data_IF_648412087807
#
_entry.id   IF_648412087807
#
_cell.length_a   1.000
_cell.length_b   1.000
_cell.length_c   1.000
_cell.angle_alpha   90.00
_cell.angle_beta   90.00
_cell.angle_gamma   90.00
#
_symmetry.space_group_name_H-M   'P 1'
#
loop_
_entity.id
_entity.type
_entity.pdbx_description
1 polymer ?
#
# COMPACT_ATOMS: atom_id res chain seq x y z
N UNK A 1 1.42 70.65 110.60
CA UNK A 1 0.61 69.98 110.54
C UNK A 1 1.41 68.65 109.67
N UNK A 2 2.53 68.18 109.57
CA UNK A 2 2.57 66.91 111.03
C UNK A 2 1.17 66.07 110.26
N UNK A 3 1.42 64.57 109.85
CA UNK A 3 2.52 63.84 110.35
C UNK A 3 2.38 62.72 108.89
N UNK A 4 3.59 61.71 109.10
CA UNK A 4 3.52 60.32 109.27
C UNK A 4 2.86 59.87 108.24
N UNK A 5 3.21 58.91 107.19
CA UNK A 5 3.41 57.07 107.77
C UNK A 5 4.23 56.39 106.65
N UNK A 6 5.31 56.66 106.27
CA UNK A 6 6.17 55.25 106.67
C UNK A 6 5.60 53.64 106.63
N UNK A 7 6.61 53.07 105.66
CA UNK A 7 6.00 51.74 105.54
C UNK A 7 6.96 50.71 104.17
N UNK A 8 8.02 50.97 104.99
CA UNK A 8 9.20 49.81 104.87
C UNK A 8 9.42 48.26 104.21
N UNK A 9 10.43 48.44 102.99
CA UNK A 9 11.08 47.00 102.21
C UNK A 9 10.64 45.95 101.80
N UNK A 10 11.17 45.66 100.99
CA UNK A 10 11.52 43.95 100.94
C UNK A 10 11.81 43.98 99.65
N UNK A 11 13.46 44.13 99.30
CA UNK A 11 14.83 43.71 98.95
C UNK A 11 14.92 43.63 97.34
N UNK A 12 15.27 42.76 96.44
CA UNK A 12 16.85 42.20 97.17
C UNK A 12 17.61 42.40 95.64
N UNK A 13 18.81 43.08 95.17
CA UNK A 13 20.34 43.05 94.69
C UNK A 13 20.00 42.95 93.10
N UNK A 14 20.90 44.25 92.60
CA UNK A 14 21.52 44.31 91.52
C UNK A 14 23.24 43.51 91.69
N UNK A 15 23.56 43.09 90.25
CA UNK A 15 24.90 42.03 90.27
C UNK A 15 24.52 42.15 88.93
N UNK A 16 25.60 42.45 87.89
CA UNK A 16 26.75 43.10 88.14
C UNK A 16 27.87 41.78 87.20
N UNK A 17 28.17 42.22 85.77
CA UNK A 17 29.63 41.62 85.79
C UNK A 17 29.62 40.98 84.25
N UNK A 18 30.22 40.81 83.53
CA UNK A 18 31.31 41.24 83.25
C UNK A 18 31.57 41.13 80.96
N UNK A 19 32.33 41.83 80.78
CA UNK A 19 33.36 41.42 79.60
C UNK A 19 33.47 40.45 79.14
N UNK A 20 33.94 39.64 78.05
CA UNK A 20 34.67 38.72 77.65
C UNK A 20 34.48 38.16 76.22
N UNK A 21 35.67 38.90 75.30
CA UNK A 21 35.80 38.58 73.92
C UNK A 21 35.27 36.68 73.25
N UNK A 22 35.08 37.49 72.13
CA UNK A 22 35.24 35.89 71.19
C UNK A 22 35.21 36.87 69.01
N UNK A 23 36.00 37.01 68.97
CA UNK A 23 36.01 36.56 67.42
C UNK A 23 35.97 35.40 66.88
N UNK A 24 34.75 35.46 65.74
CA UNK A 24 34.36 34.93 65.17
C UNK A 24 34.39 34.91 63.40
N UNK A 25 35.47 35.03 62.58
CA UNK A 25 35.13 34.84 60.92
C UNK A 25 34.23 34.33 60.88
N UNK A 26 33.69 35.25 59.76
CA UNK A 26 32.81 34.79 58.44
C UNK A 26 32.87 35.32 57.59
N UNK A 27 33.55 34.75 56.63
CA UNK A 27 34.04 35.15 55.08
C UNK A 27 33.28 34.61 54.42
N UNK A 28 31.77 36.01 53.81
CA UNK A 28 30.93 35.55 52.83
C UNK A 28 31.48 35.74 51.41
N UNK A 29 32.34 34.63 51.05
CA UNK A 29 32.47 34.30 49.67
C UNK A 29 31.18 34.25 49.10
N UNK A 30 31.49 34.73 47.62
CA UNK A 30 30.50 35.05 46.39
C UNK A 30 30.39 33.35 45.43
N UNK A 31 29.18 32.78 46.25
CA UNK A 31 29.28 31.19 45.80
C UNK A 31 28.27 31.61 44.75
N UNK A 32 29.13 31.99 43.61
CA UNK A 32 27.87 31.57 42.21
C UNK A 32 27.89 30.23 41.84
N UNK A 33 26.52 29.71 42.26
CA UNK A 33 26.06 28.43 42.39
C UNK A 33 25.95 28.56 40.57
N UNK A 34 26.24 28.15 39.88
CA UNK A 34 26.71 27.49 38.46
C UNK A 34 25.78 26.26 38.20
N UNK A 35 24.13 26.50 38.22
CA UNK A 35 23.28 25.01 38.04
C UNK A 35 23.79 24.57 36.87
N UNK A 36 24.26 23.34 36.73
CA UNK A 36 24.51 22.62 35.85
C UNK A 36 23.45 21.56 35.64
N UNK A 37 22.37 22.00 34.47
CA UNK A 37 21.07 21.15 34.90
C UNK A 37 20.01 21.28 33.38
N UNK A 38 19.38 22.18 33.54
CA UNK A 38 18.90 23.05 32.21
C UNK A 38 18.97 22.67 31.01
N UNK A 39 20.37 22.95 30.40
CA UNK A 39 20.60 23.51 29.22
C UNK A 39 21.34 22.00 28.46
N UNK A 40 21.78 21.62 29.61
CA UNK A 40 22.09 19.74 29.26
C UNK A 40 21.42 18.53 29.26
N UNK A 41 19.95 19.09 29.84
CA UNK A 41 18.72 18.07 29.65
C UNK A 41 18.18 19.09 28.18
N UNK A 42 18.19 20.25 28.36
CA UNK A 42 17.49 20.40 26.97
C UNK A 42 18.64 20.17 25.56
N UNK A 43 19.97 20.64 25.66
CA UNK A 43 20.72 19.70 24.94
C UNK A 43 20.47 18.26 24.40
N UNK A 44 20.81 17.48 25.80
CA UNK A 44 19.69 15.99 25.25
C UNK A 44 18.46 16.07 24.63
N UNK A 45 17.38 16.33 25.23
CA UNK A 45 16.49 16.57 24.54
C UNK A 45 16.32 16.91 22.88
N UNK A 46 17.59 17.99 22.70
CA UNK A 46 17.02 18.53 21.25
C UNK A 46 18.00 17.44 20.44
N UNK A 47 18.98 16.82 20.88
CA UNK A 47 20.01 15.85 20.39
C UNK A 47 19.14 14.46 20.03
N UNK A 48 18.97 13.77 21.40
CA UNK A 48 17.85 12.81 21.27
C UNK A 48 16.78 12.72 20.63
N UNK A 49 15.92 13.64 21.08
CA UNK A 49 14.68 13.02 20.73
C UNK A 49 14.09 13.77 19.12
N UNK A 50 14.33 15.28 18.76
CA UNK A 50 14.23 15.80 17.84
C UNK A 50 14.86 14.44 16.23
N UNK A 51 15.80 13.87 16.29
CA UNK A 51 16.45 12.98 15.45
C UNK A 51 15.93 12.26 15.54
N UNK A 52 15.25 11.06 16.66
CA UNK A 52 14.31 10.13 16.64
C UNK A 52 12.99 10.51 16.01
N UNK A 53 12.42 11.58 16.48
CA UNK A 53 10.95 12.26 15.74
C UNK A 53 11.55 11.89 14.42
N UNK A 54 12.39 12.35 14.19
CA UNK A 54 12.66 12.53 12.48
C UNK A 54 12.90 11.42 11.73
N UNK A 55 13.22 10.20 12.71
CA UNK A 55 13.33 9.02 12.01
C UNK A 55 12.19 8.31 12.02
N UNK A 56 11.33 8.89 13.11
CA UNK A 56 10.18 7.93 12.89
C UNK A 56 9.32 8.53 11.94
N UNK A 57 9.18 9.82 11.82
CA UNK A 57 7.92 10.65 10.97
C UNK A 57 8.80 10.08 9.52
N UNK A 58 9.77 9.97 9.54
CA UNK A 58 10.60 9.38 7.83
C UNK A 58 10.04 7.82 7.45
N UNK A 59 10.26 7.05 8.95
CA UNK A 59 9.64 5.60 8.80
C UNK A 59 8.18 5.24 8.55
N UNK A 60 7.47 6.48 9.00
CA UNK A 60 5.90 7.00 8.92
C UNK A 60 5.71 7.02 7.35
N UNK A 61 6.10 7.87 6.80
CA UNK A 61 6.09 8.85 5.48
C UNK A 61 6.72 7.42 4.58
N UNK A 62 7.48 6.98 4.75
CA UNK A 62 8.08 6.60 3.24
C UNK A 62 7.29 4.71 3.28
N UNK A 63 6.28 4.27 4.80
CA UNK A 63 5.48 3.27 4.94
C UNK A 63 3.98 3.74 3.76
N UNK A 64 3.57 4.78 4.66
CA UNK A 64 2.69 5.59 3.75
C UNK A 64 2.81 5.79 2.37
N UNK A 65 3.75 5.86 1.72
CA UNK A 65 4.37 6.16 0.24
C UNK A 65 4.55 4.85 -0.59
N UNK A 66 4.58 4.06 0.78
CA UNK A 66 5.15 2.46 -0.38
C UNK A 66 3.15 2.02 -0.40
N UNK A 67 2.12 2.12 0.99
CA UNK A 67 1.12 1.98 0.51
C UNK A 67 0.43 2.40 -0.56
N UNK A 68 0.32 3.81 -0.61
CA UNK A 68 -0.70 4.72 -1.35
C UNK A 68 0.34 4.25 -2.65
N UNK A 69 1.73 4.00 -3.72
CA UNK A 69 2.03 3.55 -4.61
C UNK A 69 1.58 2.56 -4.99
N UNK A 70 1.11 1.34 -3.98
CA UNK A 70 0.98 -0.21 -3.92
C UNK A 70 -0.67 -0.41 -4.57
N UNK A 71 -1.49 0.29 -3.79
CA UNK A 71 -2.59 0.65 -4.27
C UNK A 71 -3.29 1.45 -5.90
N UNK A 72 -2.21 2.89 -6.08
CA UNK A 72 -2.53 3.08 -7.82
C UNK A 72 -2.11 2.39 -8.43
N UNK A 73 -0.71 1.14 -7.99
CA UNK A 73 -0.74 0.38 -9.09
C UNK A 73 -1.05 -0.82 -9.37
N UNK A 74 -2.00 -1.52 -8.19
CA UNK A 74 -3.03 -2.35 -8.02
C UNK A 74 -4.14 -2.18 -8.63
N UNK A 75 -4.69 -0.72 -9.18
CA UNK A 75 -5.81 -0.22 -9.61
C UNK A 75 -5.72 -0.15 -11.36
N UNK A 76 -4.47 0.61 -11.50
CA UNK A 76 -4.06 0.71 -12.71
C UNK A 76 -3.99 -1.15 -13.63
N UNK A 77 -2.92 -1.45 -12.94
CA UNK A 77 -3.31 -3.11 -13.24
C UNK A 77 -4.62 -3.67 -13.17
N UNK A 78 -5.57 -3.57 -12.10
CA UNK A 78 -6.76 -3.70 -12.81
C UNK A 78 -7.54 -3.45 -13.84
N UNK A 79 -7.43 -2.07 -13.97
CA UNK A 79 -7.81 -1.85 -15.25
C UNK A 79 -7.35 -1.92 -16.91
N UNK A 80 -5.72 -2.15 -16.79
CA UNK A 80 -5.23 -2.52 -17.69
C UNK A 80 -5.46 -3.89 -18.02
N UNK A 81 -5.15 -4.78 -17.11
CA UNK A 81 -5.97 -6.77 -17.43
C UNK A 81 -7.27 -6.58 -17.35
N UNK A 82 -7.76 -5.80 -17.07
CA UNK A 82 -9.45 -6.26 -17.77
C UNK A 82 -9.43 -5.89 -18.99
N UNK A 83 -9.03 -4.89 -19.53
CA UNK A 83 -8.66 -4.34 -21.20
C UNK A 83 -8.01 -5.71 -21.91
N UNK A 84 -7.01 -5.98 -21.34
CA UNK A 84 -6.25 -6.74 -22.24
C UNK A 84 -7.35 -8.14 -21.93
N UNK A 85 -7.53 -8.82 -21.43
CA UNK A 85 -8.41 -10.06 -20.91
C UNK A 85 -9.59 -9.84 -22.05
N UNK A 86 -10.36 -8.73 -22.00
CA UNK A 86 -11.51 -8.57 -23.29
C UNK A 86 -10.81 -8.63 -24.76
N UNK A 87 -9.37 -8.04 -25.11
CA UNK A 87 -8.95 -8.32 -26.37
C UNK A 87 -8.56 -9.50 -26.44
N UNK A 88 -7.62 -10.01 -25.49
CA UNK A 88 -7.74 -11.54 -25.82
C UNK A 88 -8.42 -12.39 -26.34
N UNK A 89 -9.73 -12.22 -24.92
CA UNK A 89 -10.62 -13.26 -25.59
C UNK A 89 -11.24 -13.02 -26.63
N UNK A 90 -11.57 -11.72 -27.13
CA UNK A 90 -12.06 -11.56 -28.50
C UNK A 90 -11.23 -12.00 -29.54
N UNK A 91 -9.82 -11.93 -29.72
CA UNK A 91 -8.89 -12.16 -30.43
C UNK A 91 -9.06 -13.80 -30.77
N UNK A 92 -9.24 -14.41 -29.14
CA UNK A 92 -8.92 -16.13 -29.57
C UNK A 92 -10.26 -17.08 -29.98
N UNK A 93 -11.60 -16.20 -29.57
CA UNK A 93 -12.45 -16.76 -29.85
C UNK A 93 -12.90 -16.17 -31.00
N UNK A 94 -12.66 -15.45 -31.77
CA UNK A 94 -12.74 -14.74 -33.19
C UNK A 94 -12.22 -15.06 -34.25
N UNK A 95 -13.01 -15.54 -35.04
CA UNK A 95 -12.53 -16.20 -36.64
C UNK A 95 -13.51 -16.46 -37.45
N UNK A 96 -12.90 -16.17 -38.70
CA UNK A 96 -13.24 -16.19 -40.17
C UNK A 96 -13.10 -17.31 -40.62
N UNK A 97 -14.31 -18.49 -41.52
CA UNK A 97 -13.27 -19.27 -42.04
C UNK A 97 -12.42 -19.27 -43.02
N UNK A 98 -12.24 -18.11 -44.06
CA UNK A 98 -11.25 -17.20 -44.94
C UNK A 98 -10.07 -17.45 -44.25
N UNK A 99 -10.19 -17.06 -43.20
CA UNK A 99 -9.15 -15.99 -42.62
C UNK A 99 -8.74 -16.66 -41.31
N UNK A 100 -8.58 -18.02 -41.12
CA UNK A 100 -8.56 -18.58 -39.33
C UNK A 100 -7.45 -18.46 -38.67
N UNK A 101 -6.42 -18.53 -40.01
CA UNK A 101 -5.10 -19.08 -39.45
C UNK A 101 -4.38 -17.62 -39.52
N UNK A 102 -4.84 -16.70 -40.00
CA UNK A 102 -4.33 -15.37 -39.69
C UNK A 102 -5.05 -14.49 -38.66
N UNK A 103 -6.43 -14.83 -38.23
CA UNK A 103 -6.88 -14.67 -37.09
C UNK A 103 -6.33 -15.04 -35.63
N UNK A 104 -6.41 -16.37 -35.90
CA UNK A 104 -6.15 -17.40 -34.80
C UNK A 104 -4.33 -16.86 -34.48
N UNK A 105 -3.59 -17.13 -35.36
CA UNK A 105 -2.15 -16.75 -35.51
C UNK A 105 -1.73 -15.59 -35.15
N UNK A 106 -2.52 -14.35 -35.14
CA UNK A 106 -2.30 -13.04 -34.69
C UNK A 106 -2.83 -12.96 -33.34
N UNK A 107 -3.82 -13.77 -32.52
CA UNK A 107 -4.31 -14.20 -30.89
C UNK A 107 -2.80 -14.49 -29.96
N UNK A 108 -2.37 -15.18 -30.92
CA UNK A 108 -0.98 -16.23 -30.09
C UNK A 108 -0.26 -14.94 -29.11
N UNK A 109 -0.03 -13.28 -29.82
CA UNK A 109 0.48 -12.59 -29.55
C UNK A 109 -0.10 -12.34 -27.76
N UNK A 110 -1.11 -12.39 -27.54
CA UNK A 110 -1.87 -11.72 -26.63
C UNK A 110 -2.00 -12.61 -24.82
N UNK A 111 -1.28 -14.28 -25.75
CA UNK A 111 -1.10 -15.82 -24.44
C UNK A 111 0.56 -15.69 -23.84
N UNK A 112 0.45 -16.45 -23.27
CA UNK A 112 1.98 -16.67 -22.49
C UNK A 112 1.54 -18.01 -21.92
N UNK A 113 2.97 -18.98 -21.53
CA UNK A 113 3.10 -19.80 -20.73
C UNK A 113 2.41 -21.10 -21.37
N UNK A 114 1.99 -21.95 -20.41
CA UNK A 114 1.15 -23.37 -20.65
C UNK A 114 -0.46 -22.73 -21.61
N UNK A 115 -0.85 -21.70 -21.30
CA UNK A 115 -2.21 -21.76 -22.62
C UNK A 115 -1.51 -21.26 -23.82
N UNK A 116 -0.40 -20.60 -23.45
CA UNK A 116 -0.08 -20.51 -25.49
C UNK A 116 -0.02 -21.87 -26.15
N UNK A 117 0.86 -22.94 -25.52
CA UNK A 117 1.16 -23.99 -26.06
C UNK A 117 -0.25 -24.57 -26.09
N UNK A 118 -0.95 -24.70 -25.30
CA UNK A 118 -2.51 -25.77 -25.22
C UNK A 118 -3.72 -24.88 -26.76
N UNK A 119 -3.08 -23.70 -26.51
CA UNK A 119 -3.53 -23.22 -27.34
C UNK A 119 -3.59 -23.16 -29.41
N UNK A 120 -1.91 -23.24 -29.09
CA UNK A 120 -1.48 -23.56 -30.19
C UNK A 120 -1.59 -24.98 -31.03
N UNK A 121 -1.80 -26.04 -29.73
CA UNK A 121 -2.06 -27.23 -30.60
C UNK A 121 -3.57 -27.41 -30.89
N UNK A 122 -4.33 -26.79 -30.09
CA UNK A 122 -6.22 -26.86 -30.82
C UNK A 122 -6.12 -26.19 -31.60
N UNK A 123 -5.69 -25.13 -31.44
CA UNK A 123 -5.71 -24.38 -32.99
C UNK A 123 -5.19 -25.03 -34.39
N UNK A 124 -4.56 -25.93 -34.55
CA UNK A 124 -3.51 -26.04 -35.19
C UNK A 124 -4.05 -27.85 -35.80
N UNK A 125 -4.62 -28.18 -34.77
CA UNK A 125 -4.85 -30.02 -34.79
C UNK A 125 -6.41 -29.62 -35.12
N UNK A 126 -7.37 -28.77 -34.82
CA UNK A 126 -8.79 -29.04 -34.07
C UNK A 126 -9.50 -27.75 -34.95
N UNK A 127 -9.02 -26.34 -34.52
CA UNK A 127 -9.84 -25.70 -35.30
C UNK A 127 -9.69 -24.99 -36.40
N UNK A 128 -8.05 -25.18 -36.86
CA UNK A 128 -7.82 -24.49 -38.35
C UNK A 128 -8.72 -25.47 -39.25
N UNK A 129 -8.14 -26.95 -39.33
CA UNK A 129 -8.76 -28.12 -39.88
C UNK A 129 -10.39 -27.81 -40.06
N UNK A 130 -11.12 -27.45 -38.59
CA UNK A 130 -12.31 -28.05 -38.86
C UNK A 130 -12.88 -27.03 -39.04
N UNK A 131 -12.65 -25.23 -38.90
CA UNK A 131 -12.86 -23.89 -39.70
C UNK A 131 -13.40 -23.95 -41.19
N UNK A 132 -12.06 -24.34 -41.98
CA UNK A 132 -11.83 -24.75 -43.60
C UNK A 132 -12.96 -26.04 -43.65
N UNK A 133 -12.86 -26.92 -43.25
CA UNK A 133 -13.63 -28.27 -43.56
C UNK A 133 -15.32 -27.61 -43.78
N UNK A 134 -15.37 -27.00 -42.55
CA UNK A 134 -17.31 -26.83 -42.52
C UNK A 134 -17.50 -25.41 -42.22
N UNK A 135 -16.35 -24.77 -43.08
CA UNK A 135 -16.68 -23.31 -43.37
C UNK A 135 -17.78 -22.14 -41.76
N UNK A 136 -16.30 -23.18 -40.65
CA UNK A 136 -17.11 -22.27 -39.34
C UNK A 136 -16.46 -20.87 -39.47
N UNK A 137 -17.36 -20.00 -39.07
CA UNK A 137 -16.93 -18.52 -38.24
C UNK A 137 -17.59 -18.70 -36.68
N UNK A 138 -16.64 -17.93 -36.33
CA UNK A 138 -17.01 -17.66 -34.79
C UNK A 138 -16.94 -15.76 -34.35
N UNK A 139 -17.75 -15.04 -33.90
CA UNK A 139 -17.95 -13.81 -33.58
C UNK A 139 -17.91 -13.78 -31.86
N UNK A 140 -16.82 -13.50 -30.66
CA UNK A 140 -17.56 -13.28 -29.40
C UNK A 140 -17.20 -11.62 -29.54
N UNK A 141 -18.45 -11.63 -28.50
CA UNK A 141 -18.64 -9.92 -28.03
C UNK A 141 -18.61 -10.10 -26.34
N UNK A 142 -17.22 -9.55 -25.50
CA UNK A 142 -17.08 -9.42 -24.22
C UNK A 142 -18.12 -7.84 -23.71
N UNK A 143 -19.62 -8.21 -23.44
CA UNK A 143 -20.14 -7.24 -22.92
C UNK A 143 -19.96 -6.87 -21.74
N UNK A 144 -19.31 -7.19 -20.30
CA UNK A 144 -19.26 -7.25 -19.29
C UNK A 144 -17.92 -7.77 -18.77
N UNK A 145 -17.01 -7.11 -18.34
CA UNK A 145 -15.88 -7.72 -17.73
C UNK A 145 -15.34 -7.15 -16.31
N UNK A 146 -15.08 -7.55 -15.21
CA UNK A 146 -14.57 -7.06 -14.09
C UNK A 146 -13.32 -7.54 -13.22
N UNK A 147 -12.35 -6.95 -12.92
CA UNK A 147 -10.97 -7.31 -12.09
C UNK A 147 -11.69 -8.57 -11.20
N UNK A 148 -11.00 -9.39 -10.79
CA UNK A 148 -11.23 -10.36 -9.46
C UNK A 148 -10.04 -9.84 -8.72
N UNK A 149 -8.82 -10.12 -8.76
CA UNK A 149 -7.67 -9.38 -8.36
C UNK A 149 -6.31 -8.93 -9.61
N UNK A 150 -6.10 -8.12 -9.05
CA UNK A 150 -4.81 -7.37 -9.60
C UNK A 150 -3.25 -7.05 -8.83
N UNK A 151 -2.45 -7.27 -9.45
CA UNK A 151 -0.92 -7.45 -8.82
C UNK A 151 -0.24 -6.46 -9.35
N UNK A 152 1.81 -6.07 -8.98
CA UNK A 152 2.11 -5.73 -10.22
C UNK A 152 2.61 -6.70 -11.71
N UNK A 153 2.59 -7.97 -11.35
CA UNK A 153 2.89 -8.77 -12.27
C UNK A 153 1.81 -9.94 -12.94
N UNK A 154 0.94 -10.14 -11.86
CA UNK A 154 -0.20 -10.72 -12.24
C UNK A 154 -1.89 -10.49 -12.04
N UNK A 155 -2.47 -10.63 -13.09
CA UNK A 155 -4.29 -10.46 -12.46
C UNK A 155 -5.04 -11.28 -13.26
N UNK A 156 -6.22 -11.78 -12.64
CA UNK A 156 -7.37 -12.43 -13.20
C UNK A 156 -8.42 -11.28 -12.91
N UNK A 157 -9.51 -11.63 -14.08
CA UNK A 157 -10.50 -11.07 -14.59
C UNK A 157 -11.78 -11.71 -14.81
N UNK A 158 -12.81 -11.35 -14.56
CA UNK A 158 -13.98 -12.35 -15.16
C UNK A 158 -14.81 -11.90 -16.08
N UNK A 159 -15.01 -12.49 -17.24
CA UNK A 159 -15.65 -11.88 -18.45
C UNK A 159 -17.08 -12.73 -18.56
N UNK A 160 -18.09 -11.94 -19.12
CA UNK A 160 -19.26 -12.31 -19.63
C UNK A 160 -18.97 -12.42 -21.20
N UNK A 161 -19.14 -13.65 -21.94
CA UNK A 161 -18.75 -13.95 -23.20
C UNK A 161 -20.11 -13.55 -24.19
N UNK A 162 -20.66 -13.50 -25.31
CA UNK A 162 -21.75 -13.56 -26.41
C UNK A 162 -20.67 -14.20 -26.95
N UNK A 163 -21.23 -15.06 -27.81
CA UNK A 163 -20.12 -16.44 -28.94
C UNK A 163 -21.17 -16.55 -29.92
N UNK A 164 -21.44 -16.29 -31.23
CA UNK A 164 -22.25 -16.27 -31.99
C UNK A 164 -21.67 -17.51 -32.73
N UNK A 165 -22.18 -18.56 -33.68
CA UNK A 165 -21.24 -19.05 -34.32
C UNK A 165 -22.15 -19.72 -35.69
N UNK A 166 -21.62 -19.35 -37.24
CA UNK A 166 -22.17 -19.92 -38.25
C UNK A 166 -21.32 -20.97 -38.88
N UNK A 167 -22.24 -21.86 -39.47
CA UNK A 167 -21.38 -23.22 -39.77
C UNK A 167 -22.03 -22.92 -41.66
N UNK A 168 -20.32 -22.51 -42.01
CA UNK A 168 -21.35 -22.53 -43.63
C UNK A 168 -22.30 -21.12 -43.94
N UNK A 169 -23.51 -21.77 -44.16
CA UNK A 169 -24.90 -20.68 -44.56
C UNK A 169 -25.90 -20.97 -43.99
N UNK A 170 -25.57 -21.67 -42.72
CA UNK A 170 -26.76 -22.27 -41.61
C UNK A 170 -26.84 -20.90 -41.06
N UNK A 171 -28.07 -20.78 -40.04
CA UNK A 171 -28.46 -19.56 -39.47
C UNK A 171 -27.37 -19.71 -38.29
N UNK A 172 -27.20 -18.54 -37.78
CA UNK A 172 -26.08 -18.36 -36.45
C UNK A 172 -26.68 -18.54 -35.52
N UNK A 173 -25.80 -19.18 -34.53
CA UNK A 173 -26.68 -19.43 -32.86
C UNK A 173 -25.31 -18.92 -32.18
N UNK A 174 -26.20 -18.16 -31.25
CA UNK A 174 -25.50 -17.30 -30.03
C UNK A 174 -25.47 -18.09 -28.73
N UNK A 175 -24.49 -18.22 -28.40
CA UNK A 175 -24.32 -18.85 -26.87
C UNK A 175 -23.72 -17.74 -25.73
N UNK A 176 -23.92 -17.60 -24.40
CA UNK A 176 -23.30 -16.91 -23.34
C UNK A 176 -22.67 -17.72 -22.65
N UNK A 177 -21.67 -17.01 -22.23
CA UNK A 177 -20.69 -18.06 -21.16
C UNK A 177 -19.81 -17.12 -20.33
N UNK A 178 -19.38 -17.23 -19.07
CA UNK A 178 -18.68 -16.82 -18.33
C UNK A 178 -17.26 -17.26 -17.94
N UNK A 179 -16.36 -16.81 -18.19
CA UNK A 179 -14.83 -17.15 -18.21
C UNK A 179 -14.09 -16.49 -17.06
N UNK A 180 -13.22 -17.18 -16.28
CA UNK A 180 -11.77 -16.91 -15.37
C UNK A 180 -10.88 -16.46 -16.71
N UNK A 181 -10.36 -15.09 -16.68
CA UNK A 181 -9.24 -15.17 -17.52
C UNK A 181 -7.56 -14.81 -16.52
N UNK A 182 -6.66 -15.53 -16.24
CA UNK A 182 -5.59 -15.17 -15.69
C UNK A 182 -4.25 -14.64 -16.45
N UNK A 183 -3.68 -13.12 -16.07
CA UNK A 183 -3.28 -13.14 -17.14
C UNK A 183 -1.33 -12.65 -16.25
N UNK A 184 -0.79 -12.39 -16.91
CA UNK A 184 0.89 -12.43 -16.60
C UNK A 184 1.52 -11.25 -17.17
N UNK A 185 2.44 -10.38 -16.56
CA UNK A 185 2.71 -9.35 -17.03
C UNK A 185 3.86 -9.59 -17.86
N UNK A 186 4.35 -9.54 -18.91
CA UNK A 186 5.31 -10.23 -19.83
C UNK A 186 6.05 -8.79 -20.58
N UNK A 187 7.04 -8.37 -20.11
CA UNK A 187 7.65 -6.77 -20.59
C UNK A 187 6.72 -5.79 -20.72
N UNK A 188 5.93 -5.55 -19.55
CA UNK A 188 5.18 -4.71 -19.61
C UNK A 188 4.00 -4.50 -20.37
N UNK A 189 3.75 -5.64 -20.51
CA UNK A 189 2.20 -6.32 -21.43
C UNK A 189 1.56 -6.77 -20.73
N UNK A 190 0.47 -7.11 -20.41
CA UNK A 190 -0.49 -8.05 -19.74
C UNK A 190 -0.68 -8.99 -21.39
N UNK A 191 -0.56 -10.52 -20.93
CA UNK A 191 -0.52 -11.35 -21.63
C UNK A 191 -1.69 -12.19 -20.74
N UNK A 192 -2.39 -13.71 -21.69
CA UNK A 192 -3.13 -14.20 -21.02
C UNK A 192 -2.40 -15.40 -20.67
N UNK A 193 -2.23 -15.83 -19.55
CA UNK A 193 -1.66 -17.51 -19.33
C UNK A 193 -3.08 -18.43 -18.86
N UNK A 194 -4.15 -18.16 -18.24
CA UNK A 194 -5.20 -19.43 -18.50
C UNK A 194 -6.38 -18.60 -18.81
N UNK A 195 -7.05 -19.47 -18.89
CA UNK A 195 -8.93 -19.61 -19.47
C UNK A 195 -9.44 -20.62 -19.37
N UNK A 196 -10.41 -20.38 -18.65
CA UNK A 196 -11.01 -21.21 -17.70
C UNK A 196 -12.66 -20.84 -17.65
N UNK A 197 -13.42 -21.76 -17.47
CA UNK A 197 -14.86 -21.62 -17.66
C UNK A 197 -15.23 -21.66 -15.67
N UNK A 198 -16.27 -21.16 -15.82
CA UNK A 198 -16.63 -20.21 -14.02
C UNK A 198 -18.12 -21.74 -14.15
#
# INVERSE_FOLDING_TARGET
>A
MADADDGDQGGRWRQGGESGLRAVTEDQSVETEVQPGRLDRLRLLVFGVLPAAAVILGGVASFLQWDVSSRGDAETAAEQSVVAAREAAVAILSYRADSVEQDLGAAKGRLTGEFLEAYNQLVSTVVIPGAKQKKISAAAQVPAAASVSADRSRAVALLFINQTITVGGDAPTTTASSVRVTLDKVDDRWLVSGFDPV
#
